data_IF_216281136624
#
_entry.id   IF_216281136624
#
_cell.length_a   1.000
_cell.length_b   1.000
_cell.length_c   1.000
_cell.angle_alpha   90.00
_cell.angle_beta   90.00
_cell.angle_gamma   90.00
#
_symmetry.space_group_name_H-M   'P 1'
#
loop_
_entity.id
_entity.type
_entity.pdbx_description
1 polymer ?
#
# COMPACT_ATOMS: atom_id res chain seq x y z
N UNK A 1 -7.84 -78.56 9.14
CA UNK A 1 -7.83 -77.97 7.71
C UNK A 1 -8.92 -76.98 7.50
N UNK A 2 -8.75 -75.47 8.40
CA UNK A 2 -9.59 -74.37 7.83
C UNK A 2 -8.43 -73.08 8.15
N UNK A 3 -8.07 -73.22 7.11
CA UNK A 3 -7.43 -71.72 6.87
C UNK A 3 -7.74 -70.55 7.08
N UNK A 4 -7.09 -69.48 8.11
CA UNK A 4 -7.11 -68.59 8.53
C UNK A 4 -7.21 -67.65 6.93
N UNK A 5 -8.13 -66.60 6.65
CA UNK A 5 -8.22 -65.53 5.07
C UNK A 5 -8.09 -64.27 6.27
N UNK A 6 -6.64 -63.91 6.24
CA UNK A 6 -6.20 -62.70 6.35
C UNK A 6 -7.06 -61.63 5.55
N UNK A 7 -7.28 -60.28 6.08
CA UNK A 7 -8.06 -59.34 5.06
C UNK A 7 -6.72 -58.91 4.61
N UNK A 8 -6.98 -58.15 3.23
CA UNK A 8 -6.17 -57.18 3.02
C UNK A 8 -7.15 -55.71 2.19
N UNK A 9 -7.01 -55.07 3.43
CA UNK A 9 -7.20 -53.54 3.02
C UNK A 9 -6.45 -53.02 1.95
N UNK A 10 -7.49 -52.35 1.19
CA UNK A 10 -6.43 -51.76 -0.22
C UNK A 10 -7.03 -49.93 -0.13
N UNK A 11 -5.32 -49.94 0.51
CA UNK A 11 -5.28 -48.29 0.77
C UNK A 11 -4.99 -47.64 -0.99
N UNK A 12 -6.15 -46.65 -1.06
CA UNK A 12 -5.81 -45.96 -2.41
C UNK A 12 -5.61 -44.58 -1.99
N UNK A 13 -4.35 -44.25 -2.69
CA UNK A 13 -3.49 -43.49 -2.69
C UNK A 13 -3.87 -42.12 -3.43
N UNK A 14 -4.50 -41.56 -2.59
CA UNK A 14 -4.45 -39.67 -3.61
C UNK A 14 -3.79 -39.24 -3.79
N UNK A 15 -3.26 -38.88 -4.31
CA UNK A 15 -2.94 -37.97 -5.39
C UNK A 15 -2.10 -36.90 -4.37
N UNK A 16 -1.42 -36.68 -4.66
CA UNK A 16 -0.83 -35.13 -3.82
C UNK A 16 -1.02 -33.77 -4.62
N UNK A 17 -1.86 -32.88 -3.92
CA UNK A 17 -1.82 -31.47 -4.28
C UNK A 17 -0.91 -30.78 -4.54
N UNK A 18 -0.41 -30.94 -5.80
CA UNK A 18 0.49 -29.90 -5.82
C UNK A 18 -0.02 -28.34 -6.05
N UNK A 19 0.29 -27.71 -4.98
CA UNK A 19 -0.10 -26.11 -4.74
C UNK A 19 0.01 -25.25 -6.40
N UNK A 20 -0.60 -25.58 -6.94
CA UNK A 20 -1.03 -24.72 -7.96
C UNK A 20 -0.80 -23.11 -7.47
N UNK A 21 0.12 -22.41 -7.27
CA UNK A 21 0.64 -21.10 -7.12
C UNK A 21 -0.91 -20.53 -8.11
N UNK A 22 -1.59 -19.86 -7.81
CA UNK A 22 -3.03 -19.26 -8.29
C UNK A 22 -2.19 -17.81 -8.61
N UNK A 23 -1.49 -17.29 -9.31
CA UNK A 23 -0.72 -16.25 -9.40
C UNK A 23 -1.81 -15.45 -9.80
N UNK A 24 -2.39 -14.29 -8.28
CA UNK A 24 -3.26 -13.57 -7.72
C UNK A 24 -3.37 -12.61 -8.89
N UNK A 25 -4.34 -12.00 -10.08
CA UNK A 25 -4.62 -11.18 -11.44
C UNK A 25 -4.16 -9.49 -10.72
N UNK A 26 -4.02 -9.31 -9.26
CA UNK A 26 -3.61 -8.05 -9.06
C UNK A 26 -2.24 -8.91 -7.89
N UNK A 27 -1.45 -8.11 -8.58
CA UNK A 27 -0.13 -8.80 -7.74
C UNK A 27 0.10 -8.12 -6.58
N UNK A 28 1.21 -7.93 -5.93
CA UNK A 28 1.06 -7.73 -4.44
C UNK A 28 1.26 -5.99 -4.41
N UNK A 29 0.62 -5.27 -3.36
CA UNK A 29 0.70 -3.90 -3.47
C UNK A 29 1.82 -3.90 -2.61
N UNK A 30 2.73 -2.91 -2.81
CA UNK A 30 4.36 -2.70 -2.31
C UNK A 30 3.83 -1.75 -1.16
N UNK A 31 3.19 -1.12 -1.08
CA UNK A 31 2.52 0.40 0.03
C UNK A 31 1.33 0.94 -1.03
N UNK A 32 0.89 1.71 -0.24
CA UNK A 32 -0.05 2.59 -0.06
C UNK A 32 -0.13 3.97 0.74
N UNK A 33 -0.02 5.21 -0.03
CA UNK A 33 -0.29 6.26 0.93
C UNK A 33 -0.95 7.58 0.54
N UNK A 34 -1.24 8.41 1.26
CA UNK A 34 -1.68 9.34 1.35
C UNK A 34 -2.22 10.50 2.08
N UNK A 35 -2.61 12.03 1.55
CA UNK A 35 -2.83 13.13 1.78
C UNK A 35 -3.99 13.21 1.88
N UNK A 36 -4.71 13.96 3.35
CA UNK A 36 -5.80 14.34 3.42
C UNK A 36 -6.30 15.70 4.19
N UNK A 37 -7.18 16.75 3.40
CA UNK A 37 -7.43 18.30 4.33
C UNK A 37 -8.77 18.01 4.98
N UNK A 38 -9.13 18.00 5.69
CA UNK A 38 -10.05 18.39 6.54
C UNK A 38 -11.20 19.35 6.33
N UNK A 39 -10.72 20.54 5.67
CA UNK A 39 -11.04 21.85 5.49
C UNK A 39 -10.52 22.51 4.45
N UNK A 40 -10.88 21.54 3.10
CA UNK A 40 -10.84 21.96 1.89
C UNK A 40 -11.81 21.90 0.60
N UNK A 41 -11.75 22.82 -0.64
CA UNK A 41 -12.20 23.40 -1.49
C UNK A 41 -11.52 22.16 -2.99
N UNK A 42 -12.48 21.14 -3.95
CA UNK A 42 -11.69 20.69 -4.85
C UNK A 42 -11.62 19.42 -4.35
N UNK A 43 -10.28 18.84 -4.85
CA UNK A 43 -9.58 17.46 -4.42
C UNK A 43 -9.07 17.80 -3.27
N UNK A 44 -9.38 17.01 -2.18
CA UNK A 44 -9.19 16.91 -0.87
C UNK A 44 -8.46 15.68 -0.34
N UNK A 45 -8.53 14.12 -0.63
CA UNK A 45 -7.94 12.95 -0.63
C UNK A 45 -7.34 12.49 -2.17
N UNK A 46 -6.09 12.30 -1.38
CA UNK A 46 -4.81 12.04 -2.68
C UNK A 46 -4.54 10.77 -1.85
N UNK A 47 -3.90 9.82 -2.87
CA UNK A 47 -4.19 8.37 -2.70
C UNK A 47 -3.03 8.24 -3.65
N UNK A 48 -1.87 7.06 -3.18
CA UNK A 48 -0.89 6.47 -4.27
C UNK A 48 -0.54 5.29 -4.03
N UNK A 49 -1.10 4.43 -4.57
CA UNK A 49 -0.59 2.78 -4.95
C UNK A 49 0.47 2.81 -5.36
N UNK A 50 1.37 1.65 -4.70
CA UNK A 50 1.91 1.12 -5.08
C UNK A 50 2.49 -0.70 -5.79
N UNK A 51 2.27 -0.91 -6.92
CA UNK A 51 2.11 -2.44 -7.08
C UNK A 51 2.73 -2.45 -8.64
N UNK A 52 3.67 -3.84 -8.42
CA UNK A 52 4.38 -4.07 -9.96
C UNK A 52 4.96 -3.08 -10.62
N UNK A 53 5.92 -2.28 -10.30
CA UNK A 53 6.57 -1.53 -10.79
C UNK A 53 5.46 -0.38 -11.43
N UNK A 54 4.56 0.22 -10.92
CA UNK A 54 3.56 0.78 -11.18
C UNK A 54 3.40 1.92 -10.14
N UNK A 55 3.31 3.23 -10.27
CA UNK A 55 2.88 4.29 -9.12
C UNK A 55 1.38 4.40 -9.91
N UNK A 56 0.36 3.80 -9.03
CA UNK A 56 -0.90 5.04 -9.43
C UNK A 56 -1.32 5.64 -8.23
N UNK A 57 -1.79 7.03 -8.82
CA UNK A 57 -2.45 8.52 -7.95
C UNK A 57 -3.54 8.76 -8.35
N UNK A 58 -4.44 8.89 -7.31
CA UNK A 58 -5.72 9.09 -7.32
C UNK A 58 -6.24 10.08 -6.49
N UNK A 59 -6.65 10.97 -6.69
CA UNK A 59 -7.35 12.13 -6.48
C UNK A 59 -9.16 12.42 -6.20
N UNK A 60 -9.05 12.66 -5.02
CA UNK A 60 -10.91 12.35 -4.60
C UNK A 60 -11.45 13.69 -3.81
N UNK A 61 -12.81 14.33 -4.24
CA UNK A 61 -13.42 15.64 -3.80
C UNK A 61 -14.37 14.83 -3.03
N UNK A 62 -14.87 16.03 -1.56
CA UNK A 62 -16.01 15.24 -1.03
C UNK A 62 -17.26 15.80 -1.71
N UNK A 63 -17.06 16.98 -3.24
CA UNK A 63 -17.72 17.02 -3.92
C UNK A 63 -17.94 16.35 -5.23
N UNK A 64 -17.72 14.63 -5.52
CA UNK A 64 -17.67 14.50 -6.66
C UNK A 64 -18.65 14.70 -7.40
N UNK A 65 -19.96 15.25 -7.98
CA UNK A 65 -20.25 15.87 -9.15
C UNK A 65 -19.94 17.09 -9.44
N UNK A 66 -18.73 17.96 -8.96
CA UNK A 66 -18.28 18.94 -9.08
C UNK A 66 -16.84 18.79 -9.57
N UNK A 67 -16.15 17.96 -8.89
CA UNK A 67 -15.23 17.42 -8.71
C UNK A 67 -15.11 15.85 -8.95
N UNK A 68 -14.93 15.23 -10.43
CA UNK A 68 -14.85 13.76 -10.42
C UNK A 68 -13.65 13.27 -9.98
N UNK A 69 -13.15 11.85 -9.43
CA UNK A 69 -11.86 10.87 -9.28
C UNK A 69 -11.49 11.44 -10.02
N UNK A 70 -9.84 11.64 -10.43
CA UNK A 70 -8.94 11.69 -11.03
C UNK A 70 -8.33 10.42 -11.15
N UNK A 71 -7.66 9.51 -11.74
CA UNK A 71 -6.84 8.47 -11.28
C UNK A 71 -5.38 8.70 -12.37
N UNK A 72 -4.18 8.70 -12.56
CA UNK A 72 -2.80 8.74 -12.71
C UNK A 72 -2.15 7.48 -12.99
N UNK A 73 -1.53 6.89 -13.94
CA UNK A 73 -0.84 5.92 -13.24
C UNK A 73 0.79 5.85 -14.66
N UNK A 74 1.83 5.66 -13.63
CA UNK A 74 3.29 5.87 -14.29
C UNK A 74 4.13 4.60 -14.09
N UNK A 75 4.57 4.12 -14.74
CA UNK A 75 5.57 3.21 -14.74
C UNK A 75 6.89 3.94 -14.04
N UNK A 76 7.21 2.94 -13.08
CA UNK A 76 8.41 2.93 -12.61
C UNK A 76 9.84 2.13 -12.98
N UNK A 77 10.72 2.47 -12.95
CA UNK A 77 12.24 2.09 -13.72
C UNK A 77 11.75 1.14 -12.84
N UNK A 78 13.10 -0.13 -13.01
CA UNK A 78 13.12 -1.13 -11.65
C UNK A 78 14.31 -0.73 -10.69
N UNK A 79 15.26 0.17 -10.95
CA UNK A 79 15.80 0.85 -10.02
C UNK A 79 14.88 1.92 -8.65
N UNK A 80 13.88 2.37 -9.63
CA UNK A 80 13.25 3.06 -8.26
C UNK A 80 12.37 2.04 -7.74
N UNK A 81 11.51 1.33 -8.10
CA UNK A 81 10.92 0.18 -7.46
C UNK A 81 11.35 -0.74 -6.35
N UNK A 82 12.64 -1.43 -6.84
CA UNK A 82 13.57 -1.66 -5.67
C UNK A 82 14.16 -0.93 -4.52
N UNK A 83 14.17 0.47 -4.62
CA UNK A 83 14.33 1.34 -4.05
C UNK A 83 13.23 1.43 -2.70
N UNK A 84 12.02 1.72 -3.46
CA UNK A 84 11.03 1.45 -2.84
C UNK A 84 10.60 0.50 -1.84
N UNK A 85 10.86 -0.30 -2.49
CA UNK A 85 10.80 -1.64 -2.05
C UNK A 85 11.52 -2.14 -0.51
N UNK A 86 12.75 -1.55 -0.78
CA UNK A 86 14.34 -2.13 0.23
C UNK A 86 13.65 -1.23 1.42
N UNK A 87 13.02 0.62 1.11
CA UNK A 87 12.93 1.29 2.25
C UNK A 87 11.49 0.79 2.82
N UNK A 88 10.69 0.12 2.12
CA UNK A 88 9.75 -0.53 2.30
C UNK A 88 9.04 -1.92 3.77
N UNK A 89 10.55 -2.81 3.25
CA UNK A 89 10.91 -3.67 4.11
C UNK A 89 11.80 -3.75 5.40
N UNK A 90 11.82 -1.98 5.90
CA UNK A 90 11.95 -2.06 7.04
C UNK A 90 11.75 -2.71 8.28
N UNK A 91 12.27 -3.08 9.14
CA UNK A 91 11.43 -3.90 10.35
C UNK A 91 10.82 -2.84 10.95
N UNK A 92 11.32 -1.35 11.20
CA UNK A 92 10.91 -0.47 12.21
C UNK A 92 9.59 -0.35 11.89
N UNK A 93 8.98 -0.29 10.31
CA UNK A 93 7.49 0.11 10.13
C UNK A 93 6.68 -0.63 11.29
N UNK A 94 6.93 -1.76 11.11
CA UNK A 94 5.35 -2.74 12.55
C UNK A 94 5.52 -2.31 13.38
N UNK A 95 6.57 -1.73 14.30
CA UNK A 95 6.60 -1.35 15.54
C UNK A 95 6.59 0.16 15.49
N UNK A 96 5.95 0.99 14.82
CA UNK A 96 5.90 2.15 14.54
C UNK A 96 4.40 2.05 15.29
N UNK A 97 3.91 3.24 16.22
CA UNK A 97 2.33 3.77 16.62
C UNK A 97 1.91 4.02 15.59
N UNK A 98 -0.09 3.64 15.37
CA UNK A 98 -0.66 3.90 14.07
C UNK A 98 -0.67 5.61 13.65
N UNK A 99 -0.66 6.21 15.18
CA UNK A 99 -1.02 8.08 14.73
C UNK A 99 0.57 8.58 15.88
N UNK A 100 1.00 9.66 14.91
CA UNK A 100 2.01 10.90 15.37
C UNK A 100 1.51 12.06 15.14
N UNK A 101 1.57 12.90 15.85
CA UNK A 101 1.33 14.63 16.21
C UNK A 101 0.17 14.51 16.29
N UNK A 102 -0.80 15.42 15.59
CA UNK A 102 -1.95 15.72 15.56
C UNK A 102 -2.43 15.73 13.72
N UNK A 103 -3.03 14.56 13.30
CA UNK A 103 -3.23 14.66 11.93
C UNK A 103 -4.37 15.46 11.43
N UNK A 104 -4.65 16.35 10.98
CA UNK A 104 -5.90 17.48 10.42
C UNK A 104 -5.92 18.58 11.51
N UNK A 105 -5.20 18.79 12.56
CA UNK A 105 -5.65 19.18 13.66
C UNK A 105 -5.58 21.07 13.11
N UNK A 106 -6.24 21.95 13.07
CA UNK A 106 -6.33 23.50 12.66
C UNK A 106 -6.15 23.82 11.04
N UNK A 107 -6.79 22.54 10.34
CA UNK A 107 -6.87 22.36 9.11
C UNK A 107 -5.46 22.00 8.44
N UNK A 108 -4.78 21.52 9.44
CA UNK A 108 -2.84 21.23 8.92
C UNK A 108 -2.91 19.87 7.53
N UNK A 109 -3.86 19.16 7.58
CA UNK A 109 -4.22 17.97 6.89
C UNK A 109 -3.18 16.67 7.41
N UNK A 110 -3.70 15.35 7.03
CA UNK A 110 -2.99 14.03 7.40
C UNK A 110 -2.41 13.43 6.30
N UNK A 111 -1.30 13.00 6.93
CA UNK A 111 -0.49 12.48 6.13
C UNK A 111 -0.42 10.81 6.54
N UNK A 112 -1.19 9.67 5.78
CA UNK A 112 -0.74 8.27 5.89
C UNK A 112 0.13 7.36 4.54
N UNK A 113 0.72 6.22 5.58
CA UNK A 113 1.43 5.58 4.93
C UNK A 113 1.04 3.73 5.14
N UNK A 114 0.97 3.13 4.64
CA UNK A 114 0.23 1.35 4.49
C UNK A 114 1.13 0.64 4.05
N UNK A 115 1.88 -0.27 4.65
CA UNK A 115 2.33 -1.42 4.00
C UNK A 115 1.76 -3.11 5.05
N UNK A 116 1.63 -3.88 4.17
CA UNK A 116 1.21 -4.80 4.53
C UNK A 116 -0.16 -5.12 5.49
N UNK A 117 -1.03 -4.31 5.25
CA UNK A 117 -2.63 -3.98 6.18
C UNK A 117 -2.14 -2.84 7.41
N UNK A 118 -0.56 -2.79 7.75
CA UNK A 118 -0.18 -1.71 8.96
C UNK A 118 -0.25 -0.60 8.37
N UNK A 119 -0.89 0.43 9.31
CA UNK A 119 -1.39 1.85 8.81
C UNK A 119 -0.50 2.85 9.88
N UNK A 120 0.03 3.97 9.51
CA UNK A 120 0.67 5.22 10.27
C UNK A 120 0.26 5.89 9.68
N UNK A 121 -0.01 6.55 10.51
CA UNK A 121 -0.98 8.23 10.09
C UNK A 121 0.39 9.51 11.05
N UNK A 122 0.54 10.22 10.22
CA UNK A 122 1.07 11.48 10.99
C UNK A 122 0.47 13.13 10.22
N UNK A 123 0.84 14.14 11.26
CA UNK A 123 0.88 15.39 10.91
C UNK A 123 1.30 15.67 9.93
N UNK A 124 0.44 16.42 8.45
CA UNK A 124 1.43 16.30 7.17
C UNK A 124 2.39 17.47 7.23
N UNK A 125 3.78 16.38 6.43
CA UNK A 125 4.67 17.13 6.34
C UNK A 125 5.70 16.37 7.55
N UNK A 126 5.29 16.02 8.78
CA UNK A 126 5.86 15.67 9.89
C UNK A 126 6.99 14.41 9.42
N UNK A 127 7.94 15.10 9.84
CA UNK A 127 9.57 13.52 9.41
C UNK A 127 9.30 12.41 10.97
N UNK A 128 9.40 11.59 10.87
CA UNK A 128 9.93 10.12 11.64
C UNK A 128 11.04 9.67 11.18
N UNK A 129 11.71 10.17 11.68
CA UNK A 129 13.42 9.29 11.70
C UNK A 129 12.74 7.58 11.50
N UNK A 130 12.30 6.66 12.46
CA UNK A 130 12.50 5.12 11.76
C UNK A 130 12.26 5.18 10.32
N UNK A 131 11.51 5.46 9.74
CA UNK A 131 11.22 5.56 8.65
C UNK A 131 11.30 6.48 7.66
N UNK A 132 12.40 7.54 7.73
CA UNK A 132 12.36 8.85 7.00
C UNK A 132 13.07 8.51 5.64
N UNK A 133 13.58 7.67 5.54
CA UNK A 133 14.00 6.92 3.73
C UNK A 133 12.98 7.13 2.81
N UNK A 134 12.00 5.81 3.42
CA UNK A 134 10.45 5.53 2.84
C UNK A 134 9.72 7.02 2.78
N UNK A 135 9.63 7.65 3.67
CA UNK A 135 8.78 9.47 3.80
C UNK A 135 8.79 9.58 2.86
N UNK A 136 10.25 10.10 2.47
CA UNK A 136 10.85 10.65 1.43
C UNK A 136 11.16 10.10 0.26
N UNK A 137 10.90 9.08 -0.03
CA UNK A 137 11.05 8.47 -1.14
C UNK A 137 8.99 8.85 -1.89
N UNK A 138 8.14 8.55 -0.85
CA UNK A 138 6.75 8.52 -0.96
C UNK A 138 6.59 9.50 -1.26
N UNK A 139 6.98 10.56 -0.82
CA UNK A 139 6.85 11.92 -1.20
C UNK A 139 7.31 12.40 -2.31
N UNK A 140 8.45 12.14 -2.70
CA UNK A 140 9.01 12.24 -4.16
C UNK A 140 7.94 12.05 -5.00
N UNK A 141 8.20 10.76 -5.21
CA UNK A 141 7.17 10.23 -5.87
C UNK A 141 5.43 10.41 -6.33
N UNK A 142 4.85 11.10 -5.29
CA UNK A 142 3.58 12.04 -5.10
C UNK A 142 3.82 13.46 -5.70
N UNK A 143 4.86 13.72 -5.64
CA UNK A 143 4.92 14.94 -6.20
C UNK A 143 5.09 15.07 -7.13
N UNK A 144 5.30 13.94 -8.02
CA UNK A 144 5.35 13.95 -9.79
C UNK A 144 3.88 13.68 -10.28
N UNK A 145 2.91 13.76 -9.57
CA UNK A 145 1.63 13.96 -9.68
C UNK A 145 0.90 15.36 -9.52
N UNK A 146 1.47 16.12 -8.79
CA UNK A 146 0.72 16.87 -7.74
C UNK A 146 1.26 18.11 -8.80
N UNK A 147 0.15 19.10 -9.71
CA UNK A 147 0.52 20.35 -10.22
C UNK A 147 0.98 21.08 -9.24
N UNK A 148 1.80 22.00 -9.74
CA UNK A 148 2.23 23.17 -8.30
C UNK A 148 0.78 23.40 -7.76
N UNK A 149 0.97 23.16 -6.26
CA UNK A 149 -0.24 23.81 -5.95
C UNK A 149 0.16 25.17 -5.46
N UNK A 150 -0.46 26.17 -5.58
CA UNK A 150 -0.68 27.55 -4.81
C UNK A 150 0.84 28.23 -6.31
N UNK A 151 -0.12 29.06 -7.67
CA UNK A 151 0.09 30.30 -7.67
C UNK A 151 -0.44 31.20 -6.76
#
# INVERSE_FOLDING_TARGET
MTRLICGAVLLVSLMGCGRLGIVDPGGDVLLRSGTSFGMCSGYCIFELVVRDGSATYTRTSRTPSQYPRMTQTVSLSEAEFESLRTAASSPSFRELQSVYGCPDCADGGAEWLAIDGWVVTLEYGADLEPIRPLLHEVRALRARFEPQRWN
#
